data_IF_120972400814
#
_entry.id   IF_120972400814
#
_cell.length_a   1.000
_cell.length_b   1.000
_cell.length_c   1.000
_cell.angle_alpha   90.00
_cell.angle_beta   90.00
_cell.angle_gamma   90.00
#
_symmetry.space_group_name_H-M   'P 1'
#
loop_
_entity.id
_entity.type
_entity.pdbx_description
1 polymer ?
#
# COMPACT_ATOMS: atom_id res chain seq x y z
N UNK A 1 -5.34 -30.44 -31.82
CA UNK A 1 -5.98 -28.78 -30.70
C UNK A 1 -6.99 -29.25 -30.31
N UNK A 2 -7.22 -28.81 -29.02
CA UNK A 2 -8.49 -29.28 -28.13
C UNK A 2 -9.71 -28.94 -28.77
N UNK A 3 -10.80 -29.10 -29.02
CA UNK A 3 -11.99 -28.73 -29.28
C UNK A 3 -13.16 -28.10 -28.06
N UNK A 4 -12.55 -26.83 -28.05
CA UNK A 4 -13.46 -26.43 -27.16
C UNK A 4 -14.60 -26.01 -27.54
N UNK A 5 -15.78 -26.93 -27.37
CA UNK A 5 -16.82 -26.12 -27.24
C UNK A 5 -17.56 -25.77 -25.97
N UNK A 6 -18.13 -25.34 -25.57
CA UNK A 6 -18.90 -24.72 -25.03
C UNK A 6 -20.54 -25.06 -25.11
N UNK A 7 -21.51 -25.28 -24.18
CA UNK A 7 -22.39 -25.76 -24.45
C UNK A 7 -23.66 -23.90 -24.66
N UNK A 8 -24.75 -24.52 -25.57
CA UNK A 8 -25.52 -23.15 -26.10
C UNK A 8 -25.84 -22.19 -24.79
N UNK A 9 -25.59 -20.72 -24.82
CA UNK A 9 -26.10 -20.68 -24.14
C UNK A 9 -27.20 -20.02 -22.83
N UNK A 10 -27.89 -20.69 -23.41
CA UNK A 10 -29.49 -20.85 -22.59
C UNK A 10 -29.48 -22.49 -22.16
N UNK A 11 -28.47 -23.40 -22.01
CA UNK A 11 -28.60 -24.54 -21.16
C UNK A 11 -26.72 -24.48 -20.74
N UNK A 12 -26.48 -23.24 -20.06
CA UNK A 12 -25.09 -22.70 -19.64
C UNK A 12 -26.02 -22.14 -18.09
N UNK A 13 -25.14 -23.13 -17.13
CA UNK A 13 -25.89 -22.72 -15.86
C UNK A 13 -25.62 -21.56 -14.96
N UNK A 14 -24.55 -20.84 -15.22
CA UNK A 14 -23.84 -19.86 -14.50
C UNK A 14 -23.41 -18.60 -15.52
N UNK A 15 -22.33 -18.80 -16.64
CA UNK A 15 -21.88 -18.21 -17.67
C UNK A 15 -23.12 -17.33 -18.83
N UNK A 16 -23.03 -16.19 -18.48
CA UNK A 16 -24.17 -15.67 -19.09
C UNK A 16 -25.10 -15.37 -18.24
N UNK A 17 -25.81 -15.70 -17.41
CA UNK A 17 -26.90 -14.96 -16.55
C UNK A 17 -26.63 -14.09 -15.39
N UNK A 18 -27.27 -13.69 -15.48
CA UNK A 18 -27.33 -12.46 -14.02
C UNK A 18 -27.43 -13.09 -12.99
N UNK A 19 -26.19 -12.58 -11.97
CA UNK A 19 -26.11 -13.34 -10.96
C UNK A 19 -25.65 -12.16 -9.54
N UNK A 20 -26.42 -12.53 -8.55
CA UNK A 20 -25.81 -11.46 -7.73
C UNK A 20 -24.80 -11.83 -6.81
N UNK A 21 -24.15 -10.41 -6.84
CA UNK A 21 -22.93 -10.95 -5.52
C UNK A 21 -23.25 -11.09 -4.31
N UNK A 22 -22.71 -11.83 -3.23
CA UNK A 22 -22.88 -12.23 -2.27
C UNK A 22 -22.39 -10.99 -1.46
N UNK A 23 -21.08 -10.73 -1.33
CA UNK A 23 -20.69 -9.04 -1.23
C UNK A 23 -21.18 -8.26 -1.27
N UNK A 24 -21.90 -8.03 -2.45
CA UNK A 24 -22.61 -7.17 -3.11
C UNK A 24 -23.08 -5.75 -2.55
N UNK A 25 -24.11 -6.30 -1.38
CA UNK A 25 -24.93 -5.64 -0.40
C UNK A 25 -24.21 -5.29 0.65
N UNK A 26 -23.18 -5.68 1.16
CA UNK A 26 -22.49 -5.40 2.10
C UNK A 26 -21.47 -3.99 1.66
N UNK A 27 -20.87 -4.31 0.16
CA UNK A 27 -20.49 -3.48 0.24
C UNK A 27 -21.07 -2.23 -0.66
N UNK A 28 -22.20 -2.12 -0.95
CA UNK A 28 -22.80 -0.99 -1.66
C UNK A 28 -23.52 -0.40 -0.72
N UNK A 29 -23.43 -0.83 0.79
CA UNK A 29 -23.94 -0.32 1.66
C UNK A 29 -22.97 0.21 2.95
N UNK A 30 -21.85 0.14 2.87
CA UNK A 30 -20.85 0.52 3.60
C UNK A 30 -20.85 -0.73 4.72
N UNK A 31 -21.46 -1.22 4.88
CA UNK A 31 -21.22 -2.19 5.92
C UNK A 31 -20.13 -3.42 5.88
N UNK A 32 -19.61 -3.66 4.68
CA UNK A 32 -18.11 -3.94 4.64
C UNK A 32 -17.22 -3.58 5.38
N UNK A 33 -16.09 -4.30 6.17
CA UNK A 33 -15.39 -3.62 6.87
C UNK A 33 -14.00 -3.51 6.36
N UNK A 34 -13.00 -2.77 5.91
CA UNK A 34 -11.93 -2.85 5.32
C UNK A 34 -11.03 -2.95 6.21
N UNK A 35 -9.60 -3.03 6.11
CA UNK A 35 -8.09 -2.48 6.68
C UNK A 35 -8.34 -1.17 7.06
N UNK A 36 -8.01 -0.27 6.63
CA UNK A 36 -8.48 1.45 6.90
C UNK A 36 -9.72 1.64 7.78
N UNK A 37 -10.49 0.60 7.56
CA UNK A 37 -11.62 0.99 8.70
C UNK A 37 -11.14 0.62 10.29
N UNK A 38 -10.14 -0.27 10.33
CA UNK A 38 -9.39 -1.05 11.69
C UNK A 38 -8.77 0.04 12.50
N UNK A 39 -8.68 0.37 14.23
CA UNK A 39 -7.83 0.75 14.52
C UNK A 39 -7.66 0.31 16.22
N UNK A 40 -7.25 -0.91 15.86
CA UNK A 40 -6.78 -1.47 17.35
C UNK A 40 -5.65 -0.63 18.33
N UNK A 41 -5.90 -1.10 19.58
CA UNK A 41 -5.47 -0.32 20.27
C UNK A 41 -3.65 -0.77 20.20
N UNK A 42 -3.00 0.71 20.15
CA UNK A 42 -1.43 0.45 20.04
C UNK A 42 -1.44 -0.07 18.69
N UNK A 43 -2.24 0.63 17.95
CA UNK A 43 -1.88 1.10 16.13
C UNK A 43 -0.88 1.43 15.75
N UNK A 44 0.52 1.16 15.42
CA UNK A 44 1.36 2.37 14.66
C UNK A 44 1.20 2.57 13.60
N UNK A 45 0.96 3.46 12.51
CA UNK A 45 0.55 3.73 11.24
C UNK A 45 2.42 4.09 10.41
N UNK A 46 1.96 3.43 10.19
CA UNK A 46 3.60 3.30 8.47
C UNK A 46 3.37 4.05 7.55
N UNK A 47 4.17 4.90 7.05
CA UNK A 47 4.67 5.30 5.69
C UNK A 47 6.29 5.06 5.41
N UNK A 48 5.87 4.91 3.83
CA UNK A 48 7.41 5.20 3.35
C UNK A 48 7.60 6.50 2.73
N UNK A 49 9.27 6.77 2.96
CA UNK A 49 9.75 7.85 1.91
C UNK A 49 10.45 6.87 0.49
N UNK A 50 9.73 8.04 -0.30
CA UNK A 50 10.13 7.18 -1.92
C UNK A 50 10.79 8.04 -2.63
N UNK A 51 11.67 8.04 -3.61
CA UNK A 51 11.98 8.69 -4.68
C UNK A 51 11.54 9.27 -5.63
N UNK A 52 11.39 10.31 -5.43
CA UNK A 52 10.98 11.61 -6.45
C UNK A 52 11.58 10.95 -8.04
N UNK A 53 13.12 10.78 -7.95
CA UNK A 53 13.25 10.47 -9.29
C UNK A 53 13.01 9.09 -10.25
N UNK A 54 13.20 9.09 -11.33
CA UNK A 54 13.10 8.12 -12.11
C UNK A 54 13.83 6.92 -11.99
N UNK A 55 15.13 7.90 -12.13
CA UNK A 55 17.00 7.40 -11.92
C UNK A 55 17.52 8.25 -11.44
N UNK A 56 18.29 7.66 -10.05
CA UNK A 56 18.97 8.33 -9.33
C UNK A 56 20.46 7.71 -8.76
N UNK A 57 21.31 8.29 -8.85
CA UNK A 57 22.06 7.55 -7.19
C UNK A 57 21.89 8.23 -6.04
N UNK A 58 22.00 7.38 -5.16
CA UNK A 58 22.06 7.80 -3.50
C UNK A 58 23.33 8.40 -3.64
N UNK A 59 23.77 9.56 -3.07
CA UNK A 59 24.37 10.01 -2.39
C UNK A 59 24.67 9.59 -0.73
N UNK A 60 23.87 9.75 0.18
CA UNK A 60 23.70 9.28 0.97
C UNK A 60 22.49 9.34 1.96
N UNK A 61 21.85 8.83 3.12
CA UNK A 61 20.78 8.98 3.44
C UNK A 61 21.07 9.44 5.20
N UNK A 62 20.27 10.19 5.38
CA UNK A 62 20.25 10.86 6.94
C UNK A 62 18.71 10.51 7.32
N UNK A 63 18.45 9.97 8.22
CA UNK A 63 17.37 9.29 9.08
C UNK A 63 17.11 9.70 10.55
N UNK A 64 18.11 10.81 10.96
CA UNK A 64 18.19 11.61 11.98
C UNK A 64 16.92 12.15 12.50
N UNK A 65 16.77 12.95 11.73
CA UNK A 65 15.35 13.69 12.04
C UNK A 65 14.17 13.24 12.05
N UNK A 66 13.61 12.69 11.51
CA UNK A 66 12.44 11.20 11.39
C UNK A 66 12.72 11.05 12.65
N UNK A 67 13.82 10.27 13.37
CA UNK A 67 14.34 9.50 14.34
C UNK A 67 13.53 10.44 16.06
N UNK A 68 14.02 11.48 15.62
CA UNK A 68 13.97 12.60 17.07
C UNK A 68 12.31 12.90 16.61
N UNK A 69 11.44 12.96 15.84
CA UNK A 69 10.50 13.14 16.06
C UNK A 69 9.20 12.61 17.05
N UNK A 70 8.83 13.71 17.92
CA UNK A 70 8.01 13.05 18.65
C UNK A 70 6.13 12.23 18.11
N UNK A 71 5.99 10.96 18.58
CA UNK A 71 5.55 10.18 17.94
C UNK A 71 5.88 9.29 17.00
N UNK A 72 7.01 9.36 16.37
CA UNK A 72 7.98 8.14 15.82
C UNK A 72 8.43 7.08 16.42
N UNK A 73 7.96 5.83 16.59
CA UNK A 73 8.90 4.61 17.03
C UNK A 73 9.44 4.23 16.69
N UNK A 74 9.74 4.00 15.24
CA UNK A 74 10.32 3.54 14.53
C UNK A 74 11.11 3.77 13.38
N UNK A 75 12.27 4.12 12.54
CA UNK A 75 12.65 4.58 11.30
C UNK A 75 14.01 3.47 11.12
N UNK A 76 13.64 3.52 9.33
CA UNK A 76 14.56 2.17 9.06
C UNK A 76 15.19 2.77 7.65
N UNK A 77 16.01 2.78 7.51
CA UNK A 77 16.67 2.64 6.16
C UNK A 77 16.66 1.47 5.34
N UNK A 78 15.78 1.90 4.05
CA UNK A 78 15.65 0.64 2.94
C UNK A 78 16.81 0.47 2.13
N UNK A 79 17.43 1.66 1.66
CA UNK A 79 18.56 2.02 0.87
C UNK A 79 19.70 2.35 1.66
N UNK A 80 21.00 2.08 1.46
CA UNK A 80 21.77 2.97 1.38
C UNK A 80 22.56 4.41 0.39
N UNK A 81 23.90 4.82 0.88
CA UNK A 81 24.25 5.60 0.28
C UNK A 81 25.24 4.38 -0.91
N UNK A 82 25.32 4.97 -1.97
CA UNK A 82 25.93 4.38 -2.76
C UNK A 82 24.74 3.28 -4.21
N UNK A 83 23.59 2.77 -3.57
CA UNK A 83 22.90 2.83 -4.46
C UNK A 83 22.44 3.13 -5.33
N UNK A 84 21.44 2.71 -6.47
CA UNK A 84 20.70 3.10 -7.27
C UNK A 84 19.20 3.03 -7.65
N UNK A 85 18.84 3.78 -7.86
CA UNK A 85 17.13 3.65 -7.90
C UNK A 85 16.74 4.07 -9.48
N UNK A 86 15.89 3.11 -10.00
CA UNK A 86 15.70 2.36 -10.94
C UNK A 86 13.57 3.12 -11.94
N UNK A 87 13.67 3.62 -10.17
CA UNK A 87 12.18 4.33 -10.52
C UNK A 87 11.70 5.29 -9.67
N UNK A 88 10.90 6.43 -10.32
CA UNK A 88 9.83 7.20 -8.84
C UNK A 88 9.35 6.11 -8.37
N UNK A 89 9.15 6.85 -6.99
CA UNK A 89 8.11 5.70 -6.33
C UNK A 89 8.95 4.61 -5.44
N UNK A 90 10.41 4.30 -5.72
CA UNK A 90 10.92 3.23 -5.70
C UNK A 90 11.50 3.72 -3.59
N UNK A 91 11.50 2.80 -2.68
CA UNK A 91 11.08 2.56 -1.29
C UNK A 91 12.79 3.22 -0.96
N UNK A 92 12.73 4.31 -0.09
CA UNK A 92 14.07 4.89 0.22
C UNK A 92 14.51 4.37 1.88
N UNK A 93 13.21 4.65 2.44
CA UNK A 93 13.49 4.10 3.60
C UNK A 93 12.07 4.23 4.86
N UNK A 94 11.41 3.16 5.82
CA UNK A 94 10.44 3.12 6.40
C UNK A 94 10.20 3.87 7.94
N UNK A 95 9.11 4.86 7.96
CA UNK A 95 8.72 5.38 9.57
C UNK A 95 7.40 4.23 9.94
N UNK A 96 7.44 4.22 10.83
CA UNK A 96 6.28 3.88 11.79
C UNK A 96 6.26 4.65 13.22
N UNK A 97 4.83 5.48 13.37
CA UNK A 97 4.36 6.66 14.06
C UNK A 97 2.83 6.05 15.16
N UNK A 98 2.81 7.06 16.37
CA UNK A 98 1.79 6.55 16.97
C UNK A 98 0.38 7.24 16.44
N UNK A 99 0.87 7.88 15.08
CA UNK A 99 -0.67 8.74 14.29
C UNK A 99 -0.40 8.80 13.04
N UNK A 100 -1.72 8.80 11.75
CA UNK A 100 -1.50 8.55 10.42
C UNK A 100 -0.08 10.21 10.22
N UNK A 101 -0.86 11.28 11.09
CA UNK A 101 -0.62 12.78 10.70
C UNK A 101 1.17 12.73 11.03
N UNK A 102 1.29 11.99 11.84
CA UNK A 102 2.91 11.77 12.54
C UNK A 102 3.89 11.03 12.10
N UNK A 103 3.09 10.17 11.09
CA UNK A 103 4.38 9.23 10.04
C UNK A 103 3.89 10.02 8.83
N UNK A 104 2.92 10.86 7.98
CA UNK A 104 3.62 11.35 6.85
C UNK A 104 3.88 12.40 7.51
N UNK A 105 4.35 13.88 8.14
CA UNK A 105 4.81 14.34 8.38
C UNK A 105 6.48 13.85 8.72
N UNK A 106 6.70 12.93 9.15
CA UNK A 106 7.97 12.29 9.19
C UNK A 106 8.59 11.68 7.78
N UNK A 107 7.79 11.61 6.75
CA UNK A 107 8.10 11.26 5.58
C UNK A 107 7.89 12.45 4.35
N UNK A 108 8.67 13.74 4.42
CA UNK A 108 7.84 15.01 3.72
C UNK A 108 8.24 14.38 1.72
N UNK A 109 7.18 14.40 1.45
CA UNK A 109 7.45 14.01 -0.06
C UNK A 109 7.20 12.65 -0.07
N UNK A 110 6.81 11.94 0.48
CA UNK A 110 5.74 10.50 0.75
C UNK A 110 4.49 11.07 -0.34
#
# INVERSE_FOLDING_TARGET
MPNYSWPPMDKRRIMGKRTSRLDGPAKSSGRAKYNSDLNPKDLLFGTLLTSPYAHARIKSIDISPAQKMQGVTAVRAIKNGGDEIQWAGAEIASIAATSEEVARDAAPGA
#
